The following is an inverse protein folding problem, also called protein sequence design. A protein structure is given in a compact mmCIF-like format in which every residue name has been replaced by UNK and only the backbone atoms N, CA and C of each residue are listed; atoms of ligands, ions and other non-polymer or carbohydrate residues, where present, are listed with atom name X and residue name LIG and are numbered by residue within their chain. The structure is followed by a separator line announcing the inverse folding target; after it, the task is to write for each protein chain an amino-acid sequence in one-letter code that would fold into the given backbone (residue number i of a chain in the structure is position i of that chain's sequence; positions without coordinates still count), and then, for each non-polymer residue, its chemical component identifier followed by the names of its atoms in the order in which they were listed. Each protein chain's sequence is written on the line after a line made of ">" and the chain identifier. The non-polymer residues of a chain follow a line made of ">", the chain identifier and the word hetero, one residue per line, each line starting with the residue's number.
data_IF_951197476847
#
_entry.id   IF_951197476847
#
_cell.length_a   1.000
_cell.length_b   1.000
_cell.length_c   1.000
_cell.angle_alpha   90.00
_cell.angle_beta   90.00
_cell.angle_gamma   90.00
#
_symmetry.space_group_name_H-M   'P 1'
#
loop_
_entity.id
_entity.type
_entity.pdbx_description
1 polymer ?
#
# COMPACT_ATOMS: atom_id res chain seq x y z
N UNK A 1 -8.11 -10.87 -15.99
CA UNK A 1 -7.63 -10.02 -15.35
C UNK A 1 -7.14 -8.48 -15.44
N UNK A 2 -7.76 -7.68 -14.25
CA UNK A 2 -8.17 -6.24 -14.45
C UNK A 2 -7.07 -5.20 -14.28
N UNK A 3 -5.94 -5.69 -14.13
CA UNK A 3 -4.47 -4.92 -13.79
C UNK A 3 -3.75 -5.37 -13.82
N UNK A 4 -2.30 -4.72 -13.04
CA UNK A 4 -0.72 -5.49 -12.85
C UNK A 4 -0.39 -5.08 -11.45
N UNK A 5 -0.04 -5.68 -10.96
CA UNK A 5 0.62 -4.64 -9.70
C UNK A 5 2.70 -5.42 -10.00
N UNK A 6 2.90 -4.00 -10.10
CA UNK A 6 4.20 -3.97 -10.21
C UNK A 6 4.90 -3.90 -8.85
N UNK A 7 5.95 -5.15 -8.43
CA UNK A 7 6.56 -5.28 -8.01
C UNK A 7 8.34 -4.49 -7.32
N UNK A 8 8.84 -3.98 -5.97
CA UNK A 8 10.26 -3.51 -6.30
C UNK A 8 10.00 -2.36 -6.73
N UNK A 9 8.82 -1.64 -7.59
CA UNK A 9 9.17 -0.21 -7.96
C UNK A 9 9.92 0.58 -7.25
N UNK A 10 10.53 1.39 -8.30
CA UNK A 10 11.48 2.59 -7.73
C UNK A 10 11.02 3.32 -6.80
N UNK A 11 11.40 3.66 -5.61
CA UNK A 11 11.26 4.72 -4.88
C UNK A 11 12.11 6.12 -4.62
N UNK A 12 13.66 6.17 -5.23
CA UNK A 12 14.03 7.17 -5.13
C UNK A 12 14.10 7.78 -6.77
N UNK A 13 13.95 9.07 -7.01
CA UNK A 13 14.12 9.82 -8.15
C UNK A 13 15.31 9.69 -8.40
N UNK A 14 15.22 9.18 -10.07
CA UNK A 14 15.72 9.81 -11.09
C UNK A 14 15.21 10.09 -12.64
N UNK A 15 15.75 11.03 -13.48
CA UNK A 15 15.07 11.02 -14.24
C UNK A 15 14.01 10.17 -15.28
N UNK A 16 15.27 9.01 -15.76
CA UNK A 16 15.22 7.93 -16.32
C UNK A 16 13.83 6.97 -15.61
N UNK A 17 13.93 6.99 -14.05
CA UNK A 17 12.85 6.15 -13.47
C UNK A 17 11.20 7.13 -13.29
N UNK A 18 11.37 8.24 -14.63
CA UNK A 18 10.23 8.55 -14.20
C UNK A 18 9.74 8.20 -15.48
N UNK A 19 10.40 8.35 -16.80
CA UNK A 19 10.38 8.25 -17.72
C UNK A 19 10.00 6.11 -18.06
N UNK A 20 10.64 5.40 -17.32
CA UNK A 20 10.28 4.00 -16.99
C UNK A 20 8.89 3.52 -16.67
N UNK A 21 8.67 4.33 -15.71
CA UNK A 21 7.39 4.26 -14.83
C UNK A 21 6.19 4.78 -15.42
N UNK A 22 6.44 5.88 -16.38
CA UNK A 22 5.06 6.15 -17.42
C UNK A 22 4.98 5.39 -18.48
N UNK A 23 5.89 4.43 -19.21
CA UNK A 23 6.12 3.73 -20.23
C UNK A 23 5.66 2.66 -19.54
N UNK A 24 5.94 1.72 -18.75
CA UNK A 24 5.08 0.60 -18.17
C UNK A 24 4.02 0.82 -17.79
N UNK A 25 3.17 2.15 -17.46
CA UNK A 25 1.86 2.33 -16.88
C UNK A 25 1.14 2.35 -18.31
N UNK A 26 1.44 3.12 -19.51
CA UNK A 26 1.17 3.50 -20.71
C UNK A 26 0.95 1.86 -20.84
N UNK A 27 1.99 0.97 -21.29
CA UNK A 27 1.93 -0.32 -21.68
C UNK A 27 0.43 -1.20 -20.49
N UNK A 28 0.29 -0.95 -20.02
CA UNK A 28 -1.05 -1.84 -18.69
C UNK A 28 -2.18 -0.93 -19.50
N UNK A 29 -2.17 0.06 -19.80
CA UNK A 29 -3.56 0.92 -19.80
C UNK A 29 -3.65 0.53 -21.86
N UNK A 30 -2.73 -0.05 -22.09
CA UNK A 30 -2.80 0.14 -24.04
C UNK A 30 -2.84 -1.73 -24.28
N UNK A 31 -2.36 -2.72 -22.94
CA UNK A 31 -2.74 -3.96 -23.36
C UNK A 31 -4.23 -4.27 -23.34
N UNK A 32 -4.28 -4.71 -24.49
CA UNK A 32 -5.45 -5.81 -25.54
C UNK A 32 -6.12 -7.07 -24.11
N UNK A 33 -5.32 -7.88 -23.48
CA UNK A 33 -5.57 -8.51 -22.50
C UNK A 33 -6.06 -8.32 -21.46
N UNK A 34 -5.90 -6.91 -20.78
CA UNK A 34 -6.52 -6.27 -19.61
C UNK A 34 -8.20 -6.06 -19.72
N UNK A 35 -8.70 -6.33 -19.17
CA UNK A 35 -9.94 -5.84 -18.96
C UNK A 35 -10.49 -4.74 -17.84
N UNK A 36 -11.72 -3.86 -17.87
CA UNK A 36 -11.87 -3.07 -16.93
C UNK A 36 -11.06 -2.05 -17.21
N UNK A 37 -10.80 -0.94 -15.84
CA UNK A 37 -9.87 0.03 -15.95
C UNK A 37 -8.33 -0.03 -15.69
N UNK A 38 -7.85 -1.73 -16.04
CA UNK A 38 -6.96 -1.93 -16.08
C UNK A 38 -5.78 -1.19 -15.11
N UNK A 39 -6.03 -1.35 -13.76
CA UNK A 39 -5.59 -1.29 -12.70
C UNK A 39 -3.73 -1.55 -12.28
N UNK A 40 -3.41 0.16 -12.08
CA UNK A 40 -1.92 -0.03 -12.05
C UNK A 40 -1.64 -0.46 -10.78
N UNK A 41 -0.95 -0.96 -9.72
CA UNK A 41 -0.28 -0.80 -8.46
C UNK A 41 1.25 -1.05 -8.47
N UNK A 42 1.46 0.13 -8.05
CA UNK A 42 3.18 0.37 -7.82
C UNK A 42 3.68 -0.34 -6.20
N UNK A 43 4.89 -1.37 -5.92
CA UNK A 43 4.49 -1.62 -5.13
C UNK A 43 6.22 -1.49 -4.93
N UNK A 44 6.56 -0.30 -4.01
CA UNK A 44 8.18 0.26 -3.74
C UNK A 44 8.62 -0.38 -1.94
N UNK A 45 7.22 -1.03 -1.68
CA UNK A 45 7.23 -1.08 0.30
C UNK A 45 7.70 0.14 1.00
N UNK A 46 7.86 1.58 0.25
CA UNK A 46 8.16 2.53 1.19
C UNK A 46 7.94 4.01 0.44
N UNK A 47 7.79 4.98 1.29
CA UNK A 47 6.47 6.20 0.43
C UNK A 47 7.95 7.05 -0.64
N UNK A 48 7.66 6.80 -1.98
CA UNK A 48 8.34 7.18 -3.11
C UNK A 48 8.33 8.56 -2.84
N UNK A 49 9.37 8.92 -3.85
CA UNK A 49 9.83 10.47 -3.76
C UNK A 49 8.34 11.14 -4.63
N UNK A 50 8.33 12.51 -4.82
CA UNK A 50 6.81 13.25 -4.76
C UNK A 50 6.96 12.80 -6.57
N UNK A 51 8.09 13.19 -7.01
CA UNK A 51 8.27 13.05 -8.34
C UNK A 51 8.00 11.37 -9.37
N UNK A 52 7.93 10.58 -8.32
CA UNK A 52 7.69 9.26 -8.72
C UNK A 52 5.90 9.03 -8.42
N UNK A 53 5.66 9.53 -7.82
CA UNK A 53 4.09 9.72 -7.78
C UNK A 53 3.07 10.03 -8.72
N UNK A 54 3.15 9.61 -9.92
CA UNK A 54 2.40 9.59 -10.99
C UNK A 54 1.22 9.83 -11.17
N UNK A 55 0.24 10.49 -11.64
CA UNK A 55 -0.95 10.26 -11.91
C UNK A 55 -1.65 9.51 -12.46
N UNK A 56 -0.43 8.29 -13.41
CA UNK A 56 -0.93 7.57 -13.77
C UNK A 56 -1.31 6.08 -13.48
N UNK A 57 -0.41 6.32 -12.22
CA UNK A 57 -0.31 4.74 -10.99
C UNK A 57 -1.93 5.33 -10.67
N UNK A 58 -2.77 4.40 -10.03
CA UNK A 58 -3.97 3.90 -9.47
C UNK A 58 -3.67 4.12 -8.48
N UNK A 59 -2.54 2.82 -7.77
CA UNK A 59 -2.15 2.70 -6.41
C UNK A 59 -0.34 2.47 -5.84
N UNK A 60 -0.74 3.01 -5.01
CA UNK A 60 1.13 3.28 -4.42
C UNK A 60 1.26 2.41 -3.42
N UNK A 61 1.86 1.23 -3.38
CA UNK A 61 2.44 0.60 -1.67
C UNK A 61 3.24 1.35 -0.70
N UNK A 62 2.97 2.37 -0.43
CA UNK A 62 3.71 3.41 -0.22
C UNK A 62 4.23 3.00 1.18
N UNK A 63 3.20 1.77 2.17
CA UNK A 63 4.56 1.53 3.42
C UNK A 63 4.21 0.00 3.40
N UNK A 64 5.21 -1.04 3.64
CA UNK A 64 5.40 -2.46 3.46
C UNK A 64 6.17 -3.05 4.60
N UNK A 65 5.99 -3.28 5.82
CA UNK A 65 6.55 -3.30 7.05
C UNK A 65 6.55 -4.20 8.38
N UNK A 66 6.83 -4.32 9.50
CA UNK A 66 6.01 -4.29 10.59
C UNK A 66 5.57 -3.58 11.10
N UNK A 67 4.34 -3.43 11.84
CA UNK A 67 4.04 -2.60 12.90
C UNK A 67 5.07 -2.10 13.57
N UNK A 68 5.90 -2.79 14.32
CA UNK A 68 7.13 -2.08 15.02
C UNK A 68 7.69 -0.30 14.20
N UNK A 69 8.16 -0.90 13.22
CA UNK A 69 8.97 0.30 12.05
C UNK A 69 8.09 0.99 11.81
N UNK A 70 6.43 1.02 11.55
CA UNK A 70 5.71 1.88 11.52
C UNK A 70 5.64 2.70 12.78
N UNK A 71 5.51 2.34 14.00
CA UNK A 71 5.30 3.52 15.08
C UNK A 71 6.90 4.05 15.28
N UNK A 72 8.09 3.32 15.30
CA UNK A 72 9.41 3.57 15.42
C UNK A 72 9.49 4.99 14.60
N UNK A 73 9.24 4.57 13.71
CA UNK A 73 10.24 5.52 12.58
C UNK A 73 9.31 5.83 10.84
N UNK A 74 8.24 5.52 11.15
CA UNK A 74 7.60 5.76 9.73
C UNK A 74 6.21 6.86 9.55
N UNK A 75 5.50 6.57 11.21
CA UNK A 75 3.91 6.93 11.49
C UNK A 75 4.04 8.47 10.78
N UNK A 76 5.20 9.04 11.64
CA UNK A 76 5.12 11.00 11.44
C UNK A 76 5.15 11.44 9.87
N UNK A 77 6.05 10.58 9.05
CA UNK A 77 6.32 10.81 7.55
C UNK A 77 4.61 10.50 6.77
N UNK A 78 4.34 8.99 7.42
CA UNK A 78 3.46 8.93 6.51
C UNK A 78 2.41 9.85 6.20
N UNK A 79 2.06 10.52 7.72
CA UNK A 79 0.85 11.50 8.67
C UNK A 79 0.93 12.40 7.36
N UNK A 80 2.33 12.98 7.26
CA UNK A 80 2.99 14.32 6.83
C UNK A 80 2.77 14.37 5.63
N UNK A 81 2.97 13.24 4.60
CA UNK A 81 2.51 12.94 3.45
C UNK A 81 1.07 12.83 3.14
N UNK A 82 0.43 11.96 3.61
CA UNK A 82 -0.87 11.13 3.75
C UNK A 82 -2.10 12.77 3.73
N UNK A 83 -1.61 13.68 4.36
CA UNK A 83 -2.61 15.09 4.61
C UNK A 83 -2.75 15.91 3.47
N UNK A 84 -1.88 15.85 2.30
CA UNK A 84 -2.04 16.14 1.11
C UNK A 84 -2.29 15.11 0.06
N UNK A 85 -2.73 13.45 0.36
CA UNK A 85 -2.92 13.06 -0.27
C UNK A 85 -4.38 12.33 -0.67
N UNK A 86 -4.60 11.62 -1.76
CA UNK A 86 -5.83 10.75 -2.22
C UNK A 86 -5.40 9.60 -1.52
N UNK A 87 -5.97 9.19 -0.69
CA UNK A 87 -6.12 8.04 0.40
C UNK A 87 -6.59 6.47 -0.56
N UNK A 88 -7.39 7.34 -1.58
CA UNK A 88 -7.55 6.23 -2.62
C UNK A 88 -6.82 5.95 -3.47
N UNK A 89 -5.52 6.50 -3.36
CA UNK A 89 -4.41 6.08 -4.10
C UNK A 89 -3.37 5.14 -3.58
N UNK A 90 -3.62 5.00 -2.49
CA UNK A 90 -2.09 4.82 -1.25
C UNK A 90 -2.85 2.66 -0.48
N UNK A 91 -1.69 2.18 -0.18
CA UNK A 91 -2.02 1.07 -0.18
C UNK A 91 -1.04 0.24 1.28
N UNK A 92 -1.10 0.54 2.23
CA UNK A 92 -0.50 0.39 3.88
C UNK A 92 -0.33 -1.65 3.31
N UNK A 93 0.62 -2.11 3.82
CA UNK A 93 0.93 -3.46 4.29
C UNK A 93 1.80 -3.35 5.90
N UNK A 94 0.55 -3.97 6.18
CA UNK A 94 1.73 -4.61 8.05
C UNK A 94 1.89 -5.74 7.95
N UNK A 95 2.99 -6.60 8.63
CA UNK A 95 3.17 -7.85 8.77
C UNK A 95 3.87 -7.66 10.33
N UNK A 96 4.18 -8.82 11.41
CA UNK A 96 3.83 -8.83 12.79
C UNK A 96 3.24 -7.77 13.68
N UNK A 97 2.13 -7.73 13.09
CA UNK A 97 1.06 -7.04 14.18
C UNK A 97 1.16 -7.40 15.60
N UNK A 98 1.13 -6.52 16.67
CA UNK A 98 1.34 -7.35 17.97
C UNK A 98 -0.40 -8.01 18.11
N UNK A 99 -0.24 -9.08 19.01
CA UNK A 99 -1.55 -9.67 19.73
C UNK A 99 -1.83 -8.26 20.64
N UNK A 100 -3.39 -7.80 20.25
CA UNK A 100 -4.09 -6.50 20.72
C UNK A 100 -5.07 -7.03 21.25
N UNK A 101 -6.19 -6.20 21.21
CA UNK A 101 -7.58 -6.13 22.28
C UNK A 101 -8.35 -5.40 20.29
N UNK A 102 -9.39 -5.88 20.36
CA UNK A 102 -10.09 -6.24 19.23
C UNK A 102 -10.37 -4.39 19.89
N UNK A 103 -10.85 -3.57 20.75
CA UNK A 103 -10.62 -1.94 20.20
C UNK A 103 -9.45 -1.58 19.99
N UNK A 104 -8.58 -1.87 20.45
CA UNK A 104 -7.02 -1.37 20.13
C UNK A 104 -6.75 -1.38 18.90
N UNK A 105 -6.86 -2.77 18.05
CA UNK A 105 -6.98 -3.12 16.65
C UNK A 105 -7.86 -2.50 15.85
N UNK A 106 -9.43 -1.86 16.13
CA UNK A 106 -10.25 -1.01 15.62
C UNK A 106 -9.65 0.34 15.84
N UNK A 107 -9.17 0.39 16.83
CA UNK A 107 -8.53 2.04 16.85
C UNK A 107 -7.43 1.84 15.49
N UNK A 108 -6.29 1.23 15.83
CA UNK A 108 -5.51 1.35 14.68
C UNK A 108 -5.50 1.10 13.52
N UNK A 109 -6.58 -0.06 13.28
CA UNK A 109 -6.96 0.16 11.68
C UNK A 109 -8.02 1.18 10.95
N UNK A 110 -8.72 1.86 12.19
CA UNK A 110 -9.51 2.71 11.85
C UNK A 110 -8.52 4.08 11.30
N UNK A 111 -7.58 4.05 12.10
CA UNK A 111 -6.56 5.40 11.99
C UNK A 111 -6.13 5.44 10.53
N UNK A 112 -5.15 4.30 10.51
CA UNK A 112 -4.47 3.76 9.24
C UNK A 112 -5.20 4.24 7.55
N UNK A 113 -6.79 3.62 7.78
CA UNK A 113 -7.95 3.55 7.10
C UNK A 113 -7.75 4.84 6.15
N UNK A 114 -8.10 6.35 7.57
CA UNK A 114 -8.03 7.46 6.94
C UNK A 114 -7.04 7.66 5.99
N UNK A 115 -5.89 6.90 5.81
CA UNK A 115 -4.54 7.37 5.16
C UNK A 115 -4.15 6.73 3.97
N UNK A 116 -4.57 5.90 3.64
CA UNK A 116 -4.82 4.79 2.92
C UNK A 116 -5.69 3.80 2.54
N UNK A 117 -6.56 3.90 1.49
CA UNK A 117 -7.96 2.76 1.43
C UNK A 117 -7.73 1.61 1.45
N UNK A 118 -6.40 1.24 0.89
CA UNK A 118 -6.16 -0.32 0.63
C UNK A 118 -5.61 -0.95 2.17
N UNK A 119 -5.92 -1.56 2.19
CA UNK A 119 -4.62 -2.16 3.72
C UNK A 119 -4.64 -3.75 3.57
N UNK A 120 -3.82 -4.66 3.57
CA UNK A 120 -3.63 -5.44 4.82
C UNK A 120 -2.60 -5.83 5.50
N UNK A 121 -3.04 -6.62 6.73
CA UNK A 121 -2.40 -6.49 8.31
C UNK A 121 -2.55 -7.42 8.68
N UNK A 122 -1.49 -8.60 9.34
CA UNK A 122 -1.61 -9.70 9.90
C UNK A 122 -0.56 -9.55 11.13
N UNK A 123 -0.68 -10.49 11.92
CA UNK A 123 -0.17 -11.00 13.34
C UNK A 123 1.23 -11.92 12.65
N UNK A 124 1.43 -12.55 11.92
CA UNK A 124 2.23 -13.16 11.13
C UNK A 124 3.93 -12.26 10.95
N UNK A 125 4.71 -12.56 11.39
CA UNK A 125 6.13 -12.04 11.32
C UNK A 125 7.02 -12.87 10.64
N UNK A 126 6.45 -13.92 10.09
CA UNK A 126 7.38 -14.65 8.73
C UNK A 126 5.79 -15.73 7.85
N UNK A 127 6.42 -15.86 6.52
CA UNK A 127 5.46 -15.91 5.57
C UNK A 127 4.15 -15.69 5.68
N UNK A 128 3.92 -14.38 5.76
CA UNK A 128 2.73 -13.59 5.85
C UNK A 128 1.70 -13.55 4.84
N UNK A 129 2.45 -13.67 3.13
CA UNK A 129 2.26 -13.63 1.91
C UNK A 129 1.16 -15.31 1.81
N UNK A 130 2.07 -16.11 2.31
CA UNK A 130 1.60 -17.56 2.20
C UNK A 130 0.49 -18.09 2.67
N UNK A 131 0.09 -17.36 4.19
CA UNK A 131 -0.79 -18.32 4.78
C UNK A 131 -1.39 -17.49 5.36
N UNK A 132 -3.31 -17.40 5.45
CA UNK A 132 -3.95 -16.26 6.44
C UNK A 132 -3.76 -16.36 7.78
N UNK A 133 -4.12 -15.25 8.05
CA UNK A 133 -3.84 -14.86 9.77
C UNK A 133 -5.32 -15.66 10.36
N UNK A 134 -4.88 -15.81 11.51
CA UNK A 134 -6.02 -16.51 12.22
C UNK A 134 -6.93 -15.74 12.77
N UNK A 135 -6.59 -14.06 12.73
CA UNK A 135 -7.12 -13.14 13.03
C UNK A 135 -7.79 -12.15 11.87
N UNK A 136 -7.78 -12.99 10.59
CA UNK A 136 -8.08 -12.28 9.48
C UNK A 136 -9.61 -11.81 9.19
N UNK A 137 -10.35 -12.27 10.12
CA UNK A 137 -11.99 -11.73 10.07
C UNK A 137 -12.07 -10.13 11.10
N UNK A 138 -11.56 -10.17 12.11
CA UNK A 138 -11.33 -9.22 12.76
C UNK A 138 -10.09 -8.15 12.27
N UNK A 139 -9.52 -8.39 11.43
CA UNK A 139 -8.93 -7.35 10.67
C UNK A 139 -9.49 -6.64 9.42
N UNK A 140 -10.53 -7.85 8.99
CA UNK A 140 -11.94 -7.26 7.45
C UNK A 140 -12.99 -6.70 8.83
N UNK A 141 -13.23 -6.93 9.87
CA UNK A 141 -14.32 -6.42 10.06
C UNK A 141 -13.83 -4.73 10.71
N UNK A 142 -12.74 -4.94 11.09
CA UNK A 142 -12.10 -3.58 11.78
C UNK A 142 -11.92 -2.63 10.84
N UNK A 143 -12.08 -2.74 9.16
CA UNK A 143 -11.86 -1.60 7.98
C UNK A 143 -13.24 -1.24 8.03
N UNK A 144 -13.61 0.58 7.98
CA UNK A 144 -14.73 0.73 8.29
C UNK A 144 -15.57 1.13 6.76
N UNK A 145 -16.66 0.84 7.03
CA UNK A 145 -17.45 0.68 6.19
C UNK A 145 -17.77 2.26 5.14
#
# INVERSE_FOLDING_TARGET
>A
MSGIFFDESPHQYAADTVTYLEEINAAVKSASGLDGEKTIIHNPGVLPASQLRLNTTDITVVFEQSYTHYEDSQEAELDAASSSADRDSWAYIFHSVPAMSNSTLDTFVHGISHKAAYLYATTRTSQYYEHFDGRLEEFCDAVPT
#
